data_IF_727260974445
#
_entry.id   IF_727260974445
#
_cell.length_a   1.000
_cell.length_b   1.000
_cell.length_c   1.000
_cell.angle_alpha   90.00
_cell.angle_beta   90.00
_cell.angle_gamma   90.00
#
_symmetry.space_group_name_H-M   'P 1'
#
loop_
_entity.id
_entity.type
_entity.pdbx_description
1 polymer ?
#
# COMPACT_ATOMS: atom_id res chain seq x y z
N UNK A 1 18.10 -7.48 -10.72
CA UNK A 1 18.18 -7.30 -9.08
C UNK A 1 19.05 -8.34 -8.81
N UNK A 2 20.09 -7.88 -8.39
CA UNK A 2 21.48 -8.90 -7.78
C UNK A 2 21.19 -9.28 -5.96
N UNK A 3 19.70 -9.70 -5.61
CA UNK A 3 19.43 -10.34 -4.59
C UNK A 3 19.71 -12.10 -4.92
N UNK A 4 19.85 -12.49 -3.60
CA UNK A 4 19.99 -13.74 -3.78
C UNK A 4 18.76 -14.32 -4.26
N UNK A 5 18.37 -16.03 -4.61
CA UNK A 5 17.84 -16.24 -5.39
C UNK A 5 16.15 -16.42 -4.12
N UNK A 6 16.56 -16.32 -2.76
CA UNK A 6 16.13 -16.73 -1.58
C UNK A 6 15.16 -15.28 -1.34
N UNK A 7 16.06 -13.94 -1.44
CA UNK A 7 15.41 -12.82 -1.03
C UNK A 7 14.39 -12.27 -2.44
N UNK A 8 15.05 -12.56 -3.36
CA UNK A 8 14.35 -12.22 -4.43
C UNK A 8 13.10 -12.88 -4.68
N UNK A 9 13.15 -14.42 -4.26
CA UNK A 9 11.75 -14.96 -3.49
C UNK A 9 10.84 -14.11 -2.84
N UNK A 10 11.03 -13.90 -1.78
CA UNK A 10 10.48 -13.23 -0.90
C UNK A 10 10.03 -12.12 -1.02
N UNK A 11 10.62 -10.86 -2.37
CA UNK A 11 10.37 -9.86 -2.75
C UNK A 11 9.51 -9.76 -3.79
N UNK A 12 9.19 -11.29 -4.29
CA UNK A 12 8.52 -11.29 -5.72
C UNK A 12 6.49 -11.49 -4.73
N UNK A 13 6.81 -12.46 -3.58
CA UNK A 13 5.66 -12.68 -3.21
C UNK A 13 5.14 -11.50 -1.75
N UNK A 14 6.06 -10.70 -1.76
CA UNK A 14 5.55 -9.59 -0.92
C UNK A 14 4.75 -8.21 -2.12
N UNK A 15 5.42 -8.28 -3.20
CA UNK A 15 4.96 -7.49 -4.27
C UNK A 15 3.66 -8.32 -5.19
N UNK A 16 3.15 -9.66 -4.70
CA UNK A 16 1.91 -9.78 -5.22
C UNK A 16 0.84 -9.88 -4.04
N UNK A 17 1.79 -9.55 -2.80
CA UNK A 17 0.69 -9.41 -1.80
C UNK A 17 -0.05 -8.14 -2.36
N UNK A 18 0.57 -7.28 -2.22
CA UNK A 18 0.61 -5.84 -2.67
C UNK A 18 -0.40 -5.43 -4.10
N UNK A 19 -0.08 -5.88 -5.21
CA UNK A 19 -0.73 -5.98 -5.87
C UNK A 19 -1.96 -6.76 -5.42
N UNK A 20 -2.41 -7.63 -4.89
CA UNK A 20 -3.55 -7.98 -4.45
C UNK A 20 -4.64 -7.15 -3.81
N UNK A 21 -3.68 -6.36 -2.73
CA UNK A 21 -4.00 -5.47 -1.69
C UNK A 21 -5.05 -4.04 -2.40
N UNK A 22 -3.96 -3.74 -3.53
CA UNK A 22 -4.68 -2.95 -5.06
C UNK A 22 -5.55 -3.27 -5.59
N UNK A 23 -5.66 -4.49 -6.43
CA UNK A 23 -6.83 -4.85 -6.87
C UNK A 23 -8.39 -5.28 -6.11
N UNK A 24 -8.01 -5.66 -5.05
CA UNK A 24 -9.36 -5.18 -4.22
C UNK A 24 -9.57 -4.17 -3.30
N UNK A 25 -8.89 -3.10 -3.23
CA UNK A 25 -8.94 -2.02 -2.87
C UNK A 25 -9.08 -2.29 -1.31
N UNK A 26 -7.93 -2.98 -0.79
CA UNK A 26 -7.60 -3.26 0.29
C UNK A 26 -6.81 -2.22 1.34
N UNK A 27 -6.58 -2.59 2.53
CA UNK A 27 -5.11 -1.74 3.53
C UNK A 27 -5.53 -0.16 3.28
N UNK A 28 -4.10 0.14 2.81
CA UNK A 28 -4.28 2.09 2.30
C UNK A 28 -4.50 2.30 1.23
N UNK A 29 -5.46 1.03 0.31
CA UNK A 29 -6.32 1.54 -0.98
C UNK A 29 -7.69 1.15 -0.68
N UNK A 30 -8.03 1.60 0.56
CA UNK A 30 -8.88 1.17 1.17
C UNK A 30 -9.74 2.57 1.30
N UNK A 31 -11.70 2.46 0.52
CA UNK A 31 -11.96 3.75 0.82
C UNK A 31 -12.00 4.33 1.52
N UNK A 32 -12.29 4.09 2.89
CA UNK A 32 -12.27 4.57 4.52
C UNK A 32 -10.88 4.54 4.74
N UNK A 33 -9.84 4.15 4.61
CA UNK A 33 -8.36 4.52 4.50
C UNK A 33 -7.92 5.94 4.17
N UNK A 34 -8.79 5.88 2.48
CA UNK A 34 -8.11 7.08 1.76
C UNK A 34 -9.01 8.23 2.44
N UNK A 35 -10.12 8.19 3.33
CA UNK A 35 -11.18 9.19 3.12
C UNK A 35 -10.94 9.60 4.85
N UNK A 36 -10.24 8.66 5.74
CA UNK A 36 -9.61 9.38 6.93
C UNK A 36 -8.09 9.94 6.86
N UNK A 37 -7.47 9.69 5.99
CA UNK A 37 -6.63 10.31 5.34
C UNK A 37 -6.45 11.95 4.33
N UNK A 38 -7.72 11.77 4.01
CA UNK A 38 -7.74 13.03 2.83
C UNK A 38 -8.40 14.07 3.91
N UNK A 39 -9.17 13.94 4.81
CA UNK A 39 -9.99 14.44 6.03
C UNK A 39 -8.95 14.78 6.38
N UNK A 40 -7.55 13.98 7.15
CA UNK A 40 -6.67 15.12 7.59
C UNK A 40 -5.56 16.03 7.06
N UNK A 41 -5.55 15.65 6.04
CA UNK A 41 -5.07 16.38 5.09
C UNK A 41 -5.69 17.95 4.62
N UNK A 42 -6.79 17.87 4.89
CA UNK A 42 -7.46 18.94 4.70
C UNK A 42 -7.98 20.02 5.92
N UNK A 43 -7.65 18.91 7.14
CA UNK A 43 -7.74 19.43 8.26
C UNK A 43 -6.53 20.65 8.89
N UNK A 44 -5.49 19.62 7.81
CA UNK A 44 -3.90 20.08 8.50
C UNK A 44 -3.56 21.16 6.84
N UNK A 45 -4.10 21.06 5.99
CA UNK A 45 -3.70 22.14 5.22
C UNK A 45 -4.85 23.61 5.64
N UNK A 46 -5.88 24.09 6.24
CA UNK A 46 -6.56 24.69 6.49
C UNK A 46 -6.15 25.42 7.99
N UNK A 47 -4.83 25.24 8.35
CA UNK A 47 -4.33 25.12 9.52
C UNK A 47 -3.00 26.42 9.42
#
# INVERSE_FOLDING_TARGET
MNYSSQIDFILKENVKILVDWINNSKGPFSKSYIDIWYKRYLELKNR
#
